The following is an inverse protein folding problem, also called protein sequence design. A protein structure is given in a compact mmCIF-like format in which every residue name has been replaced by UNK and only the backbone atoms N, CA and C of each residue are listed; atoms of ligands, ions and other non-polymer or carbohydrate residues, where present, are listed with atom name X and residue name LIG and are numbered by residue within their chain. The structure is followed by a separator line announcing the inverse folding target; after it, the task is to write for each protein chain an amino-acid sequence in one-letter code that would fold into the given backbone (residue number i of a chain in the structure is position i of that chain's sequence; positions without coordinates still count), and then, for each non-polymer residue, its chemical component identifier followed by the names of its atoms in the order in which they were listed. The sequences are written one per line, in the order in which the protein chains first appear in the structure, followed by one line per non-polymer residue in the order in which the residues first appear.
data_IF_259650898412
#
_entry.id   IF_259650898412
#
_cell.length_a   1.000
_cell.length_b   1.000
_cell.length_c   1.000
_cell.angle_alpha   90.00
_cell.angle_beta   90.00
_cell.angle_gamma   90.00
#
_symmetry.space_group_name_H-M   'P 1'
#
loop_
_entity.id
_entity.type
_entity.pdbx_description
1 polymer ?
#
# COMPACT_ATOMS: atom_id res chain seq x y z
N UNK A 1 27.16 33.68 0.98
CA UNK A 1 26.30 33.53 0.00
C UNK A 1 25.95 32.10 0.11
N UNK A 2 25.41 31.34 -0.01
CA UNK A 2 23.84 31.55 0.41
C UNK A 2 23.20 30.82 1.24
N UNK A 3 21.94 31.13 2.19
CA UNK A 3 21.86 30.47 3.25
C UNK A 3 20.83 28.78 3.21
N UNK A 4 21.18 28.31 4.19
CA UNK A 4 20.63 26.84 4.51
C UNK A 4 18.61 26.94 4.08
N UNK A 5 18.15 26.19 2.91
CA UNK A 5 17.36 26.30 2.96
C UNK A 5 16.78 25.21 4.12
N UNK A 6 15.35 25.67 4.50
CA UNK A 6 15.00 24.60 5.73
C UNK A 6 13.62 23.94 4.67
N UNK A 7 14.62 22.82 4.19
CA UNK A 7 13.45 21.73 3.29
C UNK A 7 12.35 21.04 4.77
N UNK A 8 11.59 21.73 4.33
CA UNK A 8 10.00 21.62 5.13
C UNK A 8 9.82 20.03 5.00
N UNK A 9 10.25 19.43 5.98
CA UNK A 9 10.32 17.78 5.96
C UNK A 9 9.29 17.07 6.64
N UNK A 10 8.09 17.19 5.17
CA UNK A 10 6.64 17.69 6.19
C UNK A 10 5.61 16.56 5.24
N UNK A 11 6.23 15.38 4.68
CA UNK A 11 5.53 14.48 4.08
C UNK A 11 6.18 13.31 4.23
N UNK A 12 5.98 12.44 5.65
CA UNK A 12 7.07 12.88 6.42
C UNK A 12 7.96 11.87 6.66
N UNK A 13 8.30 10.74 5.60
CA UNK A 13 9.17 9.29 5.81
C UNK A 13 8.83 8.87 4.19
N UNK A 14 9.78 9.12 3.20
CA UNK A 14 8.97 9.26 1.70
C UNK A 14 9.92 7.52 1.24
N UNK A 15 8.70 6.73 0.95
CA UNK A 15 9.68 5.45 0.33
C UNK A 15 10.53 5.79 -0.75
N UNK A 16 11.72 5.00 -0.10
CA UNK A 16 12.99 4.67 -0.95
C UNK A 16 12.60 4.76 -2.36
N UNK A 17 13.73 4.77 -3.25
CA UNK A 17 13.53 4.56 -4.89
C UNK A 17 14.64 3.53 -4.98
N UNK A 18 14.05 2.35 -5.85
CA UNK A 18 15.52 1.65 -6.16
C UNK A 18 16.34 2.23 -7.08
N UNK A 19 17.56 2.12 -7.38
CA UNK A 19 18.50 2.32 -8.31
C UNK A 19 17.69 2.09 -9.50
N UNK A 20 18.33 2.89 -11.00
CA UNK A 20 17.83 2.38 -12.42
C UNK A 20 18.62 1.44 -12.68
N UNK A 21 18.35 0.44 -13.45
CA UNK A 21 18.90 -0.67 -13.92
C UNK A 21 19.96 0.22 -15.10
N UNK A 22 21.37 -0.41 -14.98
CA UNK A 22 21.89 0.07 -15.89
C UNK A 22 21.91 -0.50 -17.39
N UNK A 23 21.92 -0.10 -19.08
CA UNK A 23 21.89 -1.11 -19.70
C UNK A 23 23.44 -1.73 -20.33
N UNK A 24 23.06 -2.68 -21.28
CA UNK A 24 24.79 -3.59 -21.55
C UNK A 24 25.34 -2.14 -22.30
N UNK A 25 25.01 -1.17 -22.92
CA UNK A 25 25.60 0.03 -23.65
C UNK A 25 26.59 0.85 -22.77
N UNK A 26 25.71 0.41 -21.07
CA UNK A 26 26.48 1.38 -20.01
C UNK A 26 27.35 1.13 -19.49
N UNK A 27 27.63 -0.23 -19.62
CA UNK A 27 29.23 -1.12 -19.88
C UNK A 27 30.12 -0.50 -20.43
N UNK A 28 31.09 -0.36 -20.39
CA UNK A 28 32.67 -0.24 -21.03
C UNK A 28 32.73 -1.28 -21.75
N UNK A 29 32.85 -2.55 -21.65
CA UNK A 29 32.91 -4.05 -22.10
C UNK A 29 34.61 -4.40 -22.24
N UNK A 30 35.33 -2.97 -21.92
CA UNK A 30 36.50 -3.54 -21.77
C UNK A 30 37.31 -3.51 -19.85
N UNK A 31 36.40 -3.80 -18.96
CA UNK A 31 36.89 -4.28 -17.67
C UNK A 31 36.96 -2.41 -17.06
N UNK A 32 36.66 -1.63 -17.50
CA UNK A 32 36.80 -0.25 -16.56
C UNK A 32 36.30 -0.72 -15.12
N UNK A 33 36.56 -0.29 -13.88
CA UNK A 33 36.51 -0.48 -12.78
C UNK A 33 36.17 0.82 -12.45
N UNK A 34 35.28 0.80 -11.61
CA UNK A 34 34.38 -0.29 -11.33
C UNK A 34 33.12 -0.15 -12.19
N UNK A 35 32.59 -1.79 -12.11
CA UNK A 35 31.96 -2.07 -13.13
C UNK A 35 30.63 -0.98 -13.19
N UNK A 36 29.80 -0.92 -14.34
CA UNK A 36 28.38 -0.16 -14.01
C UNK A 36 27.88 -0.97 -13.29
N UNK A 37 27.34 -2.67 -13.53
CA UNK A 37 26.86 -2.96 -12.52
C UNK A 37 27.24 -3.66 -11.46
N UNK A 38 28.72 -3.36 -10.79
CA UNK A 38 29.17 -3.22 -9.47
C UNK A 38 28.58 -1.97 -8.80
N UNK A 39 28.32 -1.02 -9.32
CA UNK A 39 27.83 0.32 -8.71
C UNK A 39 26.26 0.31 -8.52
N UNK A 40 25.84 -0.58 -9.67
CA UNK A 40 24.16 -0.79 -9.20
C UNK A 40 24.01 -1.78 -8.39
N UNK A 41 24.55 -2.90 -8.30
CA UNK A 41 24.84 -4.09 -6.89
C UNK A 41 24.87 -3.14 -5.19
N UNK A 42 25.91 -2.63 -5.60
CA UNK A 42 25.63 -1.66 -4.07
C UNK A 42 25.23 -0.66 -3.87
N UNK A 43 24.25 -0.19 -5.37
CA UNK A 43 23.49 0.64 -4.98
C UNK A 43 21.96 0.25 -4.63
N UNK A 44 21.67 -1.11 -4.81
CA UNK A 44 20.90 -1.84 -4.48
C UNK A 44 20.95 -2.54 -3.06
N UNK A 45 21.70 -2.92 -2.43
CA UNK A 45 22.04 -3.18 -0.90
C UNK A 45 21.76 -2.23 -0.37
N UNK A 46 22.06 -1.03 -0.46
CA UNK A 46 21.91 0.35 0.36
C UNK A 46 20.22 0.31 -0.05
N UNK A 47 19.77 0.37 -1.03
CA UNK A 47 18.29 0.81 -1.31
C UNK A 47 17.47 -0.42 -0.56
N UNK A 48 17.58 -1.89 -0.32
CA UNK A 48 17.26 -2.72 0.14
C UNK A 48 17.23 -2.11 1.56
N UNK A 49 18.42 -2.16 2.11
CA UNK A 49 18.62 -1.30 3.75
C UNK A 49 17.88 -1.06 4.14
N UNK A 50 17.82 0.77 3.32
CA UNK A 50 16.76 1.72 3.16
C UNK A 50 14.98 1.23 2.90
N UNK A 51 14.52 0.36 2.43
CA UNK A 51 13.17 -0.30 2.31
C UNK A 51 12.79 -0.70 4.04
N UNK A 52 13.67 -1.53 3.80
CA UNK A 52 13.59 -2.47 5.48
C UNK A 52 13.19 -1.48 6.57
N UNK A 53 13.95 -0.10 6.87
CA UNK A 53 14.17 0.56 7.93
C UNK A 53 12.71 1.54 7.66
N UNK A 54 12.67 1.97 6.70
CA UNK A 54 11.41 2.71 6.55
C UNK A 54 10.10 1.73 6.17
N UNK A 55 10.03 0.44 6.20
CA UNK A 55 8.92 -0.55 6.51
C UNK A 55 8.84 -0.28 8.19
N UNK A 56 9.75 -0.37 8.87
CA UNK A 56 9.77 -0.38 10.11
C UNK A 56 8.98 0.68 10.86
N UNK A 57 9.72 2.04 10.36
CA UNK A 57 8.83 3.34 10.62
C UNK A 57 7.01 2.99 10.00
N UNK A 58 6.95 3.02 8.95
CA UNK A 58 5.59 2.48 8.73
C UNK A 58 4.43 1.83 9.55
N UNK A 59 5.57 0.48 9.83
CA UNK A 59 4.47 -0.11 11.08
C UNK A 59 4.30 0.20 12.32
N UNK A 60 5.04 0.94 13.11
CA UNK A 60 4.63 1.74 13.82
C UNK A 60 3.81 2.78 13.50
N UNK A 61 3.82 3.42 12.07
CA UNK A 61 3.18 4.72 12.55
C UNK A 61 1.17 4.10 11.62
N UNK A 62 1.19 2.86 11.22
CA UNK A 62 0.10 2.08 10.95
C UNK A 62 -0.58 1.83 12.35
N UNK A 63 0.27 1.32 13.28
CA UNK A 63 -0.29 1.06 14.84
C UNK A 63 -0.75 2.14 15.34
N UNK A 64 -0.05 3.23 15.28
CA UNK A 64 -0.70 4.06 16.31
C UNK A 64 -1.62 4.97 15.15
N UNK A 65 -2.00 5.07 13.76
CA UNK A 65 -2.98 5.97 12.96
C UNK A 65 -3.89 5.59 13.39
N UNK A 66 -4.17 3.67 12.84
CA UNK A 66 -5.36 2.61 13.29
C UNK A 66 -6.07 2.81 14.25
N UNK A 67 -5.54 3.68 15.62
CA UNK A 67 -6.46 3.93 16.78
C UNK A 67 -7.18 5.41 17.03
N UNK A 68 -6.51 6.11 15.54
CA UNK A 68 -7.92 7.07 15.79
C UNK A 68 -9.10 7.18 15.21
N UNK A 69 -10.16 7.05 15.69
CA UNK A 69 -11.31 6.71 15.30
C UNK A 69 -11.66 7.87 14.23
N UNK A 70 -11.57 7.74 13.02
CA UNK A 70 -11.95 8.75 12.00
C UNK A 70 -13.21 9.85 11.81
N UNK A 71 -12.55 10.29 13.23
CA UNK A 71 -13.99 11.89 13.11
C UNK A 71 -13.71 12.68 12.44
N UNK A 72 -14.41 13.14 10.76
CA UNK A 72 -13.78 13.74 10.04
C UNK A 72 -14.83 13.52 9.06
N UNK A 73 -16.43 13.40 8.75
CA UNK A 73 -16.88 13.90 7.98
C UNK A 73 -18.64 13.81 8.67
N UNK A 74 -19.14 14.71 9.06
CA UNK A 74 -20.31 14.63 9.50
C UNK A 74 -21.04 15.62 8.31
N UNK A 75 -22.44 14.92 7.56
CA UNK A 75 -23.57 15.74 7.12
C UNK A 75 -24.37 14.77 5.94
N UNK A 76 -25.61 15.00 6.00
CA UNK A 76 -26.62 14.31 7.05
C UNK A 76 -27.81 13.18 6.73
N UNK A 77 -28.33 12.73 7.60
CA UNK A 77 -29.31 12.11 6.62
C UNK A 77 -30.67 12.83 5.86
N UNK A 78 -30.91 12.03 4.78
CA UNK A 78 -32.37 12.85 4.13
C UNK A 78 -32.97 10.97 3.45
N UNK A 79 -33.93 11.45 4.07
CA UNK A 79 -34.80 9.96 3.91
C UNK A 79 -35.40 9.68 2.43
N UNK A 80 -35.72 8.75 1.76
CA UNK A 80 -36.62 8.47 1.31
C UNK A 80 -37.34 7.03 1.29
N UNK A 81 -38.70 6.82 1.11
CA UNK A 81 -39.56 5.91 1.60
C UNK A 81 -39.72 4.66 0.83
N UNK A 82 -39.94 3.51 2.02
CA UNK A 82 -40.29 2.07 1.64
C UNK A 82 -41.12 1.78 0.62
N UNK A 83 -40.77 1.10 -0.72
CA UNK A 83 -41.98 0.61 -1.66
C UNK A 83 -41.66 -1.21 -1.25
N UNK A 84 -42.78 -1.23 -0.39
CA UNK A 84 -42.98 -2.80 -0.07
C UNK A 84 -43.42 -3.43 -1.03
N UNK A 85 -43.14 -4.08 -1.92
CA UNK A 85 -44.43 -4.65 -3.30
C UNK A 85 -44.19 -6.52 -3.11
N UNK A 86 -45.67 -6.55 -2.56
CA UNK A 86 -46.05 -7.83 -2.02
C UNK A 86 -46.54 -8.95 -3.24
N UNK A 87 -45.64 -10.26 -2.86
CA UNK A 87 -45.70 -11.55 -3.83
C UNK A 87 -44.90 -11.98 -4.21
N UNK A 88 -44.32 -13.18 -3.59
CA UNK A 88 -44.07 -14.28 -4.22
C UNK A 88 -44.45 -15.21 -3.44
N UNK A 89 -45.84 -15.88 -2.43
CA UNK A 89 -45.85 -17.53 -2.35
C UNK A 89 -46.54 -17.89 -3.11
N UNK A 90 -45.73 -18.83 -3.43
CA UNK A 90 -46.51 -20.27 -4.26
C UNK A 90 -45.27 -21.52 -3.81
N UNK A 91 -45.68 -22.42 -2.70
CA UNK A 91 -45.38 -23.54 -2.53
C UNK A 91 -44.34 -24.45 -3.76
N UNK A 92 -43.35 -24.48 -2.62
CA UNK A 92 -43.04 -26.03 -3.25
C UNK A 92 -42.91 -26.88 -1.95
N UNK A 93 -44.24 -27.78 -0.87
CA UNK A 93 -43.94 -28.59 -0.02
C UNK A 93 -43.44 -29.72 -0.62
N UNK A 94 -42.71 -30.22 -0.60
CA UNK A 94 -41.97 -32.00 -1.19
C UNK A 94 -41.72 -32.56 -0.10
N UNK A 95 -42.46 -32.75 1.34
CA UNK A 95 -42.34 -34.00 1.54
C UNK A 95 -41.09 -34.69 2.44
N UNK A 96 -41.18 -34.55 3.74
CA UNK A 96 -40.60 -34.86 5.02
C UNK A 96 -41.26 -36.52 4.47
N UNK A 97 -40.25 -37.57 4.20
CA UNK A 97 -39.66 -38.53 4.27
C UNK A 97 -39.26 -38.85 5.90
N UNK A 98 -39.94 -39.51 7.27
CA UNK A 98 -38.93 -39.96 8.23
C UNK A 98 -38.68 -41.71 7.66
N UNK A 99 -36.99 -42.56 8.12
CA UNK A 99 -36.71 -42.96 8.79
C UNK A 99 -35.81 -43.33 9.31
N UNK A 100 -35.70 -43.19 10.60
CA UNK A 100 -33.93 -43.60 10.84
C UNK A 100 -34.28 -45.53 10.93
N UNK A 101 -33.19 -46.08 10.84
CA UNK A 101 -32.19 -47.01 11.97
C UNK A 101 -30.83 -47.26 11.95
#
# INVERSE_FOLDING_TARGET
MSPAVPQSASADDPKPQPPVQPDLDDCCHSGCSPCVFDVYDAALERYEIALAEWQKRQEKRQVTSQEAPQMGHPRPAVQAPRARAAKETLASHKSRAAKPR
#
